data_IF_720352497771
#
_entry.id   IF_720352497771
#
_cell.length_a   1.000
_cell.length_b   1.000
_cell.length_c   1.000
_cell.angle_alpha   90.00
_cell.angle_beta   90.00
_cell.angle_gamma   90.00
#
_symmetry.space_group_name_H-M   'P 1'
#
loop_
_entity.id
_entity.type
_entity.pdbx_description
1 polymer ?
#
# COMPACT_ATOMS: atom_id res chain seq x y z
N UNK A 1 -12.87 -9.49 19.09
CA UNK A 1 -11.55 -9.75 18.46
C UNK A 1 -11.91 -9.20 16.92
N UNK A 2 -11.38 -8.63 16.35
CA UNK A 2 -10.73 -8.20 15.08
C UNK A 2 -11.66 -9.24 13.65
N UNK A 3 -12.54 -8.56 12.90
CA UNK A 3 -12.72 -9.71 12.14
C UNK A 3 -12.88 -9.55 10.60
N UNK A 4 -13.60 -7.92 10.25
CA UNK A 4 -13.56 -7.93 9.10
C UNK A 4 -12.65 -8.22 7.90
N UNK A 5 -11.26 -7.81 8.45
CA UNK A 5 -10.43 -7.90 7.72
C UNK A 5 -9.43 -9.34 8.04
N UNK A 6 -10.11 -10.17 9.01
CA UNK A 6 -9.97 -11.62 9.77
C UNK A 6 -8.70 -11.04 10.32
N UNK A 7 -8.17 -9.79 11.13
CA UNK A 7 -7.05 -9.51 11.83
C UNK A 7 -6.86 -9.73 13.00
N UNK A 8 -6.53 -10.33 13.64
CA UNK A 8 -6.27 -10.62 15.31
C UNK A 8 -4.54 -10.06 15.46
N UNK A 9 -4.27 -8.52 16.47
CA UNK A 9 -3.01 -8.17 16.35
C UNK A 9 -1.98 -9.49 16.89
N UNK A 10 -2.10 -10.84 17.31
CA UNK A 10 -1.64 -11.13 17.69
C UNK A 10 -0.88 -11.97 16.65
N UNK A 11 -2.26 -12.38 15.67
CA UNK A 11 -1.76 -13.15 14.21
C UNK A 11 -1.18 -12.40 13.26
N UNK A 12 -1.28 -11.17 13.37
CA UNK A 12 -0.61 -10.25 12.13
C UNK A 12 0.94 -10.20 12.62
N UNK A 13 1.14 -10.46 14.19
CA UNK A 13 2.90 -10.27 14.92
C UNK A 13 3.36 -11.58 14.33
N UNK A 14 2.72 -12.72 14.70
CA UNK A 14 3.09 -13.85 14.11
C UNK A 14 3.16 -13.87 12.47
N UNK A 15 2.36 -13.80 11.40
CA UNK A 15 2.49 -13.95 10.27
C UNK A 15 3.79 -12.64 9.86
N UNK A 16 4.23 -11.81 10.15
CA UNK A 16 4.99 -11.20 9.76
C UNK A 16 6.19 -11.56 10.08
N UNK A 17 6.19 -12.15 11.56
CA UNK A 17 7.59 -12.61 12.35
C UNK A 17 7.86 -13.94 11.18
N UNK A 18 7.41 -14.22 10.31
CA UNK A 18 6.91 -15.61 9.47
C UNK A 18 7.81 -15.05 8.35
N UNK A 19 7.44 -14.20 7.73
CA UNK A 19 7.74 -13.07 6.36
C UNK A 19 9.12 -13.09 6.47
N UNK A 20 10.10 -13.92 5.94
CA UNK A 20 12.05 -13.84 6.22
C UNK A 20 12.17 -12.62 4.57
N UNK A 21 11.30 -11.24 4.63
CA UNK A 21 11.57 -10.52 3.59
C UNK A 21 12.52 -9.16 4.39
N UNK A 22 12.98 -8.81 3.16
CA UNK A 22 13.96 -7.86 3.84
C UNK A 22 12.83 -7.02 3.13
N UNK A 23 11.73 -6.09 3.74
CA UNK A 23 10.88 -5.04 3.44
C UNK A 23 11.82 -3.89 3.43
N UNK A 24 12.13 -2.89 2.59
CA UNK A 24 12.07 -1.81 1.80
C UNK A 24 12.01 -0.80 3.38
N UNK A 25 10.65 -0.74 3.58
CA UNK A 25 9.97 0.17 4.20
C UNK A 25 8.82 -0.50 4.62
N UNK A 26 9.10 -0.39 6.29
CA UNK A 26 7.14 -1.00 7.13
C UNK A 26 7.14 -0.03 8.00
N UNK A 27 5.96 -0.22 8.53
CA UNK A 27 5.84 1.03 9.45
C UNK A 27 4.61 -0.34 10.49
N UNK A 28 4.46 -0.37 11.98
CA UNK A 28 4.01 -1.17 13.01
C UNK A 28 3.49 -0.24 14.05
N UNK A 29 1.95 0.01 13.94
CA UNK A 29 1.56 0.99 14.68
C UNK A 29 0.97 -0.06 15.95
N UNK A 30 1.43 0.32 17.40
CA UNK A 30 1.34 -0.09 18.39
C UNK A 30 0.25 0.51 19.33
N UNK A 31 -0.65 -0.40 20.13
CA UNK A 31 -1.70 0.64 21.21
C UNK A 31 -0.77 0.86 22.91
N UNK A 32 -1.27 1.50 23.70
CA UNK A 32 -0.49 1.56 24.89
C UNK A 32 0.11 0.26 25.49
N UNK A 33 -0.86 -0.93 25.37
CA UNK A 33 -0.50 -2.27 26.15
C UNK A 33 0.73 -3.23 25.04
N UNK A 34 1.02 -2.50 23.79
CA UNK A 34 2.06 -3.07 22.82
C UNK A 34 1.47 -4.11 21.97
N UNK A 35 0.64 -3.90 22.24
CA UNK A 35 -0.34 -4.79 20.88
C UNK A 35 -0.42 -3.96 19.40
N UNK A 36 -0.20 -5.18 18.20
CA UNK A 36 -0.18 -4.46 16.73
C UNK A 36 -1.47 -4.11 16.38
N UNK A 37 -2.10 -2.63 16.16
CA UNK A 37 -2.81 -2.17 15.41
C UNK A 37 -3.19 -1.71 14.04
N UNK A 38 -1.93 -2.16 13.67
CA UNK A 38 -1.62 -1.03 12.33
C UNK A 38 -0.29 -1.95 11.70
N UNK A 39 -0.15 -2.54 10.26
CA UNK A 39 0.49 -2.71 9.64
C UNK A 39 0.42 -2.21 8.14
N UNK A 40 2.12 -1.28 8.05
CA UNK A 40 2.23 -1.22 6.42
C UNK A 40 3.49 -1.82 6.01
N UNK A 41 3.08 -2.62 4.50
CA UNK A 41 4.35 -2.84 4.44
C UNK A 41 4.35 -2.69 3.03
N UNK A 42 5.97 -2.39 2.68
CA UNK A 42 5.93 -1.82 1.59
C UNK A 42 7.19 -2.79 0.73
N UNK A 43 7.00 -3.21 -0.28
CA UNK A 43 7.92 -4.28 -0.83
C UNK A 43 8.75 -3.83 -2.46
N UNK A 44 9.64 -4.00 -2.89
CA UNK A 44 10.04 -3.71 -4.00
C UNK A 44 9.66 -4.85 -5.35
N UNK A 45 8.61 -5.60 -5.33
CA UNK A 45 8.23 -6.52 -6.08
C UNK A 45 7.60 -5.69 -7.33
N UNK A 46 7.61 -6.46 -8.57
CA UNK A 46 7.51 -5.66 -9.73
C UNK A 46 5.84 -5.60 -10.26
N UNK A 47 5.36 -4.78 -10.68
CA UNK A 47 4.18 -4.94 -11.66
C UNK A 47 3.43 -5.94 -12.29
N UNK A 48 5.04 -6.37 -12.91
CA UNK A 48 4.62 -8.20 -13.55
C UNK A 48 4.45 -9.44 -12.86
N UNK A 49 4.62 -8.93 -11.56
CA UNK A 49 4.92 -10.17 -10.43
C UNK A 49 3.70 -10.30 -10.20
N UNK A 50 2.68 -9.13 -9.52
CA UNK A 50 1.31 -8.83 -9.16
C UNK A 50 0.19 -9.50 -10.72
N UNK A 51 0.51 -8.93 -11.82
CA UNK A 51 -0.27 -9.44 -12.81
C UNK A 51 0.47 -9.79 -13.94
N UNK A 52 0.44 -10.84 -14.35
CA UNK A 52 1.75 -11.18 -15.35
C UNK A 52 0.26 -10.55 -17.19
N UNK A 53 -1.03 -10.77 -17.00
CA UNK A 53 -1.44 -10.05 -18.16
C UNK A 53 -1.42 -8.72 -18.51
N UNK A 54 -0.77 -8.07 -17.65
CA UNK A 54 -0.46 -6.69 -17.91
C UNK A 54 0.49 -6.29 -19.38
N UNK A 55 1.82 -7.53 -19.13
CA UNK A 55 2.83 -7.60 -19.85
C UNK A 55 1.92 -7.97 -21.73
N UNK A 56 0.79 -8.39 -21.44
CA UNK A 56 0.05 -8.92 -23.05
C UNK A 56 -0.95 -7.85 -23.61
N UNK A 57 -1.11 -7.40 -22.28
CA UNK A 57 -2.70 -6.63 -22.92
C UNK A 57 -2.09 -4.92 -22.45
N UNK A 58 -1.04 -4.61 -22.23
CA UNK A 58 -0.60 -3.36 -22.24
C UNK A 58 0.96 -3.16 -22.44
N UNK A 59 1.64 -3.96 -23.11
CA UNK A 59 3.45 -3.57 -23.04
C UNK A 59 3.68 -2.29 -23.14
N UNK A 60 2.99 -1.70 -23.30
CA UNK A 60 4.29 0.00 -23.51
C UNK A 60 4.00 0.60 -22.31
N UNK A 61 2.41 0.23 -21.59
CA UNK A 61 2.34 0.81 -20.45
C UNK A 61 3.45 0.69 -19.45
N UNK A 62 3.60 -0.79 -19.10
CA UNK A 62 4.55 -1.14 -18.37
C UNK A 62 5.79 -1.15 -18.08
N UNK A 63 5.99 -0.87 -20.02
CA UNK A 63 7.73 -0.33 -20.02
C UNK A 63 7.86 1.11 -19.55
N UNK A 64 7.23 2.11 -19.42
CA UNK A 64 6.80 3.22 -19.18
C UNK A 64 6.97 3.02 -17.11
N UNK A 65 6.56 2.10 -17.20
CA UNK A 65 6.00 2.51 -15.76
C UNK A 65 7.26 1.76 -14.61
N UNK A 66 7.73 0.52 -15.45
CA UNK A 66 8.81 0.12 -15.23
C UNK A 66 10.46 0.86 -15.64
N UNK A 67 10.63 1.49 -16.33
CA UNK A 67 11.33 3.09 -16.33
C UNK A 67 11.22 3.53 -15.13
N UNK A 68 10.18 3.89 -14.33
CA UNK A 68 10.05 4.45 -13.15
C UNK A 68 10.59 4.09 -11.90
N UNK A 69 11.02 4.68 -10.56
CA UNK A 69 11.41 3.88 -9.48
C UNK A 69 10.12 3.74 -8.90
N UNK A 70 9.60 2.77 -8.21
CA UNK A 70 8.21 2.65 -7.38
C UNK A 70 8.38 1.54 -6.60
N UNK A 71 7.80 1.73 -5.51
CA UNK A 71 7.70 0.12 -4.20
C UNK A 71 6.33 0.12 -4.13
N UNK A 72 5.85 -0.94 -3.96
CA UNK A 72 4.25 -1.89 -3.87
C UNK A 72 3.99 -1.30 -2.65
N UNK A 73 3.06 -1.22 -2.55
CA UNK A 73 2.17 -1.66 -0.87
C UNK A 73 1.75 -3.28 -0.86
N UNK A 74 2.30 -3.88 0.03
CA UNK A 74 2.15 -5.49 0.15
C UNK A 74 0.98 -5.47 0.88
N UNK A 75 0.84 -5.07 1.80
CA UNK A 75 -0.27 -4.78 2.91
C UNK A 75 0.00 -3.90 3.86
N UNK A 76 -1.63 -3.72 3.69
CA UNK A 76 -2.27 -2.74 4.73
C UNK A 76 -3.21 -2.55 5.54
N UNK A 77 -2.96 -3.07 6.59
CA UNK A 77 -4.00 -3.88 7.96
C UNK A 77 -4.34 -2.58 9.29
N UNK A 78 -5.19 -2.44 9.11
CA UNK A 78 -5.74 -1.63 10.66
C UNK A 78 -7.03 -2.36 11.41
N UNK A 79 -6.27 -2.61 12.59
CA UNK A 79 -7.33 -3.33 13.17
C UNK A 79 -8.68 -2.26 13.15
N UNK A 80 -9.93 -3.33 13.43
CA UNK A 80 -11.41 -2.86 13.48
C UNK A 80 -11.75 -1.50 14.36
N UNK A 81 -11.29 -1.70 15.57
CA UNK A 81 -11.56 -1.03 16.02
C UNK A 81 -10.91 0.82 15.94
N UNK A 82 -9.75 0.60 15.58
CA UNK A 82 -9.02 1.91 14.64
C UNK A 82 -8.99 2.24 13.32
N UNK A 83 -10.29 1.88 12.58
CA UNK A 83 -10.43 1.91 11.19
C UNK A 83 -11.33 3.30 11.46
N UNK A 84 -11.31 4.44 10.68
CA UNK A 84 -12.32 5.53 10.50
C UNK A 84 -11.31 6.53 11.12
N UNK A 85 -10.07 6.25 11.79
CA UNK A 85 -9.42 7.13 12.58
C UNK A 85 -8.29 7.76 11.72
N UNK A 86 -7.68 8.85 12.11
CA UNK A 86 -6.21 9.05 11.56
C UNK A 86 -5.26 7.82 11.62
N UNK A 87 -5.11 7.05 12.11
CA UNK A 87 -4.01 5.97 11.82
C UNK A 87 -3.68 5.74 10.65
N UNK A 88 -4.54 5.39 9.80
CA UNK A 88 -4.08 4.97 8.30
C UNK A 88 -3.17 6.51 7.82
N UNK A 89 -3.53 7.74 7.81
CA UNK A 89 -2.63 8.36 7.26
C UNK A 89 -1.30 8.99 8.06
N UNK A 90 -1.41 8.52 9.94
CA UNK A 90 -0.27 8.55 10.34
C UNK A 90 0.80 7.86 10.06
N UNK A 91 0.23 6.28 9.79
CA UNK A 91 1.34 5.23 9.04
C UNK A 91 1.79 5.70 8.06
N UNK A 92 0.94 6.42 6.97
CA UNK A 92 1.13 6.35 5.20
C UNK A 92 2.58 7.56 5.61
N UNK A 93 2.02 8.56 7.13
CA UNK A 93 2.58 9.69 6.73
C UNK A 93 4.24 9.84 7.28
N UNK A 94 4.52 8.58 8.34
CA UNK A 94 5.83 8.49 9.17
C UNK A 94 6.67 7.68 7.99
N UNK A 95 6.36 7.25 6.83
CA UNK A 95 6.88 6.28 5.65
C UNK A 95 7.47 7.93 4.49
N UNK A 96 6.67 8.55 4.85
CA UNK A 96 6.45 9.99 3.98
C UNK A 96 7.75 10.31 3.09
N UNK A 97 8.71 10.49 4.09
CA UNK A 97 10.36 10.90 3.76
C UNK A 97 10.80 9.97 3.29
N UNK A 98 10.78 8.85 3.21
CA UNK A 98 11.56 8.10 2.74
C UNK A 98 10.88 7.89 1.27
N UNK A 99 9.82 7.80 1.13
CA UNK A 99 8.40 7.32 0.08
C UNK A 99 8.99 8.51 -1.25
N UNK A 100 10.08 9.70 -0.74
CA UNK A 100 10.73 11.10 -2.01
C UNK A 100 11.48 9.98 -2.71
N UNK A 101 11.96 9.29 -2.65
CA UNK A 101 13.19 8.33 -3.21
C UNK A 101 12.32 7.55 -4.92
N UNK A 102 11.62 7.73 -4.88
CA UNK A 102 9.97 6.74 -5.53
C UNK A 102 9.66 8.07 -6.42
N UNK A 103 9.34 7.46 -8.01
CA UNK A 103 8.14 8.17 -8.74
C UNK A 103 6.63 7.76 -8.36
N UNK A 104 6.79 6.92 -7.83
CA UNK A 104 5.36 6.52 -7.59
C UNK A 104 5.01 5.02 -6.60
N UNK A 105 4.30 5.17 -6.00
CA UNK A 105 3.58 3.79 -5.06
C UNK A 105 3.11 3.42 -6.15
N UNK A 106 2.96 1.75 -6.08
CA UNK A 106 2.39 0.66 -6.85
C UNK A 106 1.12 0.30 -5.91
N UNK A 107 -0.30 -0.08 -5.68
CA UNK A 107 -1.26 0.19 -4.87
C UNK A 107 -2.33 -1.39 -5.64
N UNK A 108 -2.01 -2.15 -5.46
CA UNK A 108 -2.99 -3.24 -6.07
C UNK A 108 -3.78 -3.75 -4.86
N UNK A 109 -5.06 -3.42 -5.02
CA UNK A 109 -5.98 -3.45 -4.69
C UNK A 109 -7.68 -4.43 -5.08
N UNK A 110 -7.88 -5.56 -4.30
CA UNK A 110 -8.54 -6.14 -4.46
C UNK A 110 -10.10 -5.52 -4.85
N UNK A 111 -11.02 -5.98 -6.08
CA UNK A 111 -12.26 -5.28 -6.43
C UNK A 111 -13.23 -5.24 -5.57
N UNK A 112 -13.13 -6.38 -4.02
CA UNK A 112 -14.25 -6.31 -3.26
C UNK A 112 -13.46 -5.43 -1.84
N UNK A 113 -12.54 -5.25 -2.09
CA UNK A 113 -12.25 -3.89 -0.52
C UNK A 113 -12.43 -2.96 -0.73
N UNK A 114 -13.06 -2.55 0.04
CA UNK A 114 -13.28 -1.06 0.44
C UNK A 114 -12.65 -0.01 0.01
N UNK A 115 -10.89 -0.54 0.31
CA UNK A 115 -10.07 0.99 0.23
C UNK A 115 -9.64 1.53 -0.94
N UNK A 116 -10.83 1.57 -1.87
CA UNK A 116 -10.33 1.98 -3.18
C UNK A 116 -10.28 3.44 -3.45
N UNK A 117 -11.42 4.04 -2.46
CA UNK A 117 -11.84 5.80 -2.45
C UNK A 117 -11.01 6.32 -1.65
N UNK A 118 -10.37 5.68 -0.44
CA UNK A 118 -9.21 5.60 0.26
C UNK A 118 -7.97 6.54 -0.29
N UNK A 119 -7.69 5.47 -1.31
CA UNK A 119 -6.29 5.47 -2.23
C UNK A 119 -6.55 6.72 -3.19
N UNK A 120 -7.82 6.46 -3.70
CA UNK A 120 -8.02 8.05 -4.78
C UNK A 120 -7.84 9.09 -4.06
N UNK A 121 -8.22 9.37 -2.95
CA UNK A 121 -8.45 10.29 -1.58
C UNK A 121 -7.07 11.37 -1.73
N UNK A 122 -6.27 9.91 -2.20
CA UNK A 122 -4.40 10.64 -1.38
C UNK A 122 -3.93 10.87 -3.22
N UNK A 123 -4.72 10.65 -3.94
CA UNK A 123 -4.37 11.15 -5.85
C UNK A 123 -4.00 10.13 -6.24
N UNK A 124 -4.40 8.86 -6.01
CA UNK A 124 -3.86 7.75 -6.79
C UNK A 124 -4.90 7.26 -7.87
N UNK A 125 -4.58 6.69 -9.11
CA UNK A 125 -4.72 7.06 -10.24
C UNK A 125 -4.69 5.85 -10.78
N UNK A 126 -6.08 5.27 -11.23
CA UNK A 126 -6.31 3.82 -11.85
C UNK A 126 -5.41 3.68 -13.29
N UNK A 127 -4.39 2.49 -13.30
CA UNK A 127 -4.14 2.42 -14.63
C UNK A 127 -4.17 1.48 -15.24
N UNK A 128 -4.80 -0.01 -14.25
CA UNK A 128 -4.51 -1.14 -15.09
C UNK A 128 -5.91 -1.76 -14.03
N UNK A 129 -6.56 -2.96 -14.56
CA UNK A 129 -7.20 -3.63 -13.49
C UNK A 129 -7.45 -5.34 -14.47
N UNK A 130 -7.77 -6.52 -13.75
CA UNK A 130 -7.87 -7.58 -13.96
C UNK A 130 -8.99 -8.06 -13.47
N UNK A 131 -9.43 -9.37 -13.61
CA UNK A 131 -10.48 -10.30 -13.06
C UNK A 131 -10.35 -10.32 -10.86
N UNK A 132 -9.22 -10.11 -10.56
CA UNK A 132 -8.72 -10.08 -9.31
C UNK A 132 -8.91 -8.46 -8.71
N UNK A 133 -8.27 -7.75 -9.26
CA UNK A 133 -7.71 -6.15 -8.50
C UNK A 133 -7.75 -5.25 -9.85
N UNK A 134 -7.60 -3.89 -8.93
CA UNK A 134 -8.12 -2.70 -9.70
C UNK A 134 -6.37 -2.29 -9.19
N UNK A 135 -5.16 -1.69 -10.11
CA UNK A 135 -4.19 -1.56 -10.03
C UNK A 135 -4.15 0.19 -9.49
N UNK A 136 -3.33 0.47 -8.96
CA UNK A 136 -3.24 2.18 -8.25
C UNK A 136 -1.71 2.46 -8.35
N UNK A 137 -1.36 3.53 -9.60
CA UNK A 137 -0.68 4.66 -9.12
C UNK A 137 -0.58 5.97 -8.25
N UNK A 138 0.33 6.21 -7.30
CA UNK A 138 0.37 7.21 -6.13
C UNK A 138 1.34 7.56 -6.47
N UNK A 139 1.18 9.30 -7.56
CA UNK A 139 2.45 9.70 -8.02
C UNK A 139 3.08 10.80 -6.36
N UNK A 140 4.43 10.83 -6.26
CA UNK A 140 4.89 11.35 -4.45
C UNK A 140 4.95 12.34 -4.98
N UNK A 141 5.36 12.75 -6.00
CA UNK A 141 6.14 14.08 -6.50
C UNK A 141 4.62 14.96 -6.59
N UNK A 142 3.54 14.70 -7.05
CA UNK A 142 2.15 15.31 -7.05
C UNK A 142 1.83 15.71 -5.90
N UNK A 143 1.50 14.66 -5.04
CA UNK A 143 1.05 14.52 -3.67
C UNK A 143 1.35 15.40 -3.24
N UNK A 144 2.96 15.30 -2.73
CA UNK A 144 3.83 16.48 -2.12
C UNK A 144 3.48 17.68 -2.40
N UNK A 145 3.40 17.93 -3.54
CA UNK A 145 3.20 19.23 -3.95
C UNK A 145 1.67 20.00 -3.67
N UNK A 146 0.82 18.56 -3.79
CA UNK A 146 -0.61 19.04 -3.31
C UNK A 146 -0.60 19.20 -1.70
N UNK A 147 0.00 18.38 -0.85
CA UNK A 147 0.59 19.13 0.96
C UNK A 147 0.69 20.29 1.49
N UNK A 148 1.74 20.70 -0.09
CA UNK A 148 2.35 21.58 0.45
C UNK A 148 1.67 23.32 0.12
N UNK A 149 1.01 23.10 -0.78
CA UNK A 149 -0.22 24.38 -0.94
C UNK A 149 -1.23 23.99 0.14
N UNK A 150 -1.62 23.33 1.07
CA UNK A 150 -2.48 23.03 1.75
C UNK A 150 -2.20 23.27 3.03
#
# INVERSE_FOLDING_TARGET
MTRQYGFDPKEVEEWVAHLHFNWPMSVKALDAAGEVIGLLNMSDYRIEEETSRMADEQPELLARLNGLRYIAVFSFIVAEAYRGTRLNYDMIMSLWPDLQQYDFVFIPVMHHLKTHNYWKRWGAVEFYRDAMSVYYMLPISTRGKVESEN
#
